data_IF_279276347313
#
_entry.id   IF_279276347313
#
_cell.length_a   1.000
_cell.length_b   1.000
_cell.length_c   1.000
_cell.angle_alpha   90.00
_cell.angle_beta   90.00
_cell.angle_gamma   90.00
#
_symmetry.space_group_name_H-M   'P 1'
#
loop_
_entity.id
_entity.type
_entity.pdbx_description
1 polymer ?
#
# COMPACT_ATOMS: atom_id res chain seq x y z
N UNK A 1 -5.12 -40.23 -9.18
CA UNK A 1 -6.03 -40.14 -7.91
C UNK A 1 -6.39 -39.46 -6.67
N UNK A 2 -5.12 -39.73 -6.69
CA UNK A 2 -4.68 -38.48 -4.67
C UNK A 2 -4.29 -37.53 -5.58
N UNK A 3 -3.45 -37.33 -6.61
CA UNK A 3 -2.71 -36.08 -7.23
C UNK A 3 -3.53 -35.04 -7.60
N UNK A 4 -5.42 -35.80 -8.08
CA UNK A 4 -6.31 -34.73 -8.74
C UNK A 4 -6.39 -34.19 -7.39
N UNK A 5 -7.09 -34.85 -6.44
CA UNK A 5 -7.63 -34.36 -5.35
C UNK A 5 -6.89 -33.58 -4.29
N UNK A 6 -5.27 -34.06 -4.69
CA UNK A 6 -4.47 -32.79 -3.97
C UNK A 6 -4.56 -31.49 -5.08
N UNK A 7 -4.59 -31.77 -6.18
CA UNK A 7 -4.63 -30.24 -6.90
C UNK A 7 -5.68 -29.40 -6.71
N UNK A 8 -6.97 -30.20 -6.82
CA UNK A 8 -8.09 -29.56 -6.13
C UNK A 8 -7.98 -28.71 -5.05
N UNK A 9 -7.41 -29.57 -4.03
CA UNK A 9 -7.61 -28.86 -2.84
C UNK A 9 -6.81 -27.83 -2.62
N UNK A 10 -5.55 -27.75 -3.03
CA UNK A 10 -4.56 -26.59 -3.39
C UNK A 10 -5.16 -25.61 -4.44
N UNK A 11 -5.87 -25.90 -5.84
CA UNK A 11 -6.70 -24.49 -5.95
C UNK A 11 -8.17 -24.23 -5.71
N UNK A 12 -8.66 -24.36 -4.41
CA UNK A 12 -9.54 -24.30 -3.75
C UNK A 12 -8.90 -23.21 -2.13
N UNK A 13 -7.68 -23.87 -1.90
CA UNK A 13 -6.94 -23.24 -0.88
C UNK A 13 -6.46 -21.72 -1.18
N UNK A 14 -6.26 -21.82 -2.56
CA UNK A 14 -5.72 -20.67 -2.96
C UNK A 14 -7.23 -19.65 -3.41
N UNK A 15 -8.08 -20.01 -4.18
CA UNK A 15 -9.22 -19.18 -4.11
C UNK A 15 -9.81 -18.78 -2.65
N UNK A 16 -9.51 -19.61 -1.56
CA UNK A 16 -9.73 -18.74 -0.39
C UNK A 16 -9.35 -17.77 0.32
N UNK A 17 -7.65 -17.56 -0.13
CA UNK A 17 -6.92 -16.72 0.55
C UNK A 17 -7.30 -15.45 -1.08
N UNK A 18 -7.26 -16.01 -1.68
CA UNK A 18 -7.81 -14.95 -2.94
C UNK A 18 -8.76 -13.89 -2.40
N UNK A 19 -9.85 -14.85 -2.22
CA UNK A 19 -10.88 -14.14 -1.58
C UNK A 19 -10.86 -13.05 -0.20
N UNK A 20 -10.06 -13.73 0.59
CA UNK A 20 -10.32 -12.93 1.78
C UNK A 20 -8.99 -12.05 1.56
N UNK A 21 -8.17 -12.19 0.50
CA UNK A 21 -7.42 -10.66 0.43
C UNK A 21 -8.01 -9.78 -0.34
N UNK A 22 -8.71 -10.14 -1.42
CA UNK A 22 -10.05 -9.14 -1.79
C UNK A 22 -10.69 -8.06 -0.57
N UNK A 23 -11.25 -9.47 0.01
CA UNK A 23 -12.36 -8.83 0.94
C UNK A 23 -11.71 -7.99 1.96
N UNK A 24 -10.58 -8.29 2.20
CA UNK A 24 -9.54 -7.30 3.28
C UNK A 24 -9.38 -5.93 2.50
N UNK A 25 -8.98 -6.12 0.85
CA UNK A 25 -8.36 -4.70 0.75
C UNK A 25 -9.73 -4.29 0.51
N UNK A 26 -10.72 -4.31 0.05
CA UNK A 26 -12.40 -3.80 -0.38
C UNK A 26 -12.87 -3.50 1.11
N UNK A 27 -12.38 -3.95 2.01
CA UNK A 27 -13.34 -3.90 3.03
C UNK A 27 -12.71 -2.26 4.00
N UNK A 28 -11.24 -2.47 4.08
CA UNK A 28 -10.38 -1.40 4.73
C UNK A 28 -10.27 -0.25 3.51
N UNK A 29 -11.22 0.05 2.30
CA UNK A 29 -10.75 1.06 1.25
C UNK A 29 -11.46 2.12 2.52
N UNK A 30 -10.47 3.17 2.35
CA UNK A 30 -11.22 4.54 2.69
C UNK A 30 -10.53 5.56 2.02
N UNK A 31 -11.08 6.95 2.18
CA UNK A 31 -10.63 7.90 1.84
C UNK A 31 -10.04 8.82 2.77
N UNK A 32 -8.90 9.22 2.87
CA UNK A 32 -8.08 10.26 3.79
C UNK A 32 -7.57 11.46 3.57
N UNK A 33 -7.70 12.69 3.94
CA UNK A 33 -6.86 13.78 3.42
C UNK A 33 -5.78 14.23 4.53
N UNK A 34 -4.26 14.55 3.79
CA UNK A 34 -3.89 14.80 4.72
C UNK A 34 -2.48 16.02 3.87
N UNK A 35 -1.52 16.27 4.93
CA UNK A 35 -0.27 17.56 3.76
C UNK A 35 0.66 16.15 4.36
N UNK A 36 1.32 16.56 3.48
CA UNK A 36 3.24 15.51 3.10
C UNK A 36 4.03 16.26 3.85
N UNK A 37 4.18 15.75 5.39
CA UNK A 37 5.25 16.11 5.47
C UNK A 37 7.34 15.74 4.98
N UNK A 38 7.25 15.07 4.91
CA UNK A 38 8.45 14.25 3.76
C UNK A 38 7.82 12.77 2.95
N UNK A 39 8.44 12.93 1.86
CA UNK A 39 8.40 11.57 1.70
C UNK A 39 9.72 10.48 1.98
N UNK A 40 9.83 9.55 1.98
CA UNK A 40 10.86 8.49 1.88
C UNK A 40 10.93 7.19 1.27
N UNK A 41 11.59 5.99 2.31
CA UNK A 41 11.27 4.87 1.60
C UNK A 41 11.90 4.15 3.29
N UNK A 42 11.16 2.65 2.80
CA UNK A 42 11.32 1.52 4.27
C UNK A 42 11.81 0.30 3.56
N UNK A 43 13.27 0.23 3.57
CA UNK A 43 14.04 -0.97 3.10
C UNK A 43 14.16 -2.28 3.70
N UNK A 44 13.29 -3.14 3.25
CA UNK A 44 13.54 -4.33 4.10
C UNK A 44 14.65 -5.53 3.71
N UNK A 45 15.60 -5.86 4.69
CA UNK A 45 16.42 -6.38 4.03
C UNK A 45 16.19 -8.58 4.34
N UNK A 46 16.75 -8.73 3.87
CA UNK A 46 16.83 -10.27 4.22
C UNK A 46 18.46 -11.10 3.56
N UNK A 47 19.14 -11.46 4.97
CA UNK A 47 20.30 -12.27 5.18
C UNK A 47 20.20 -14.27 5.32
N UNK A 48 20.67 -14.43 3.91
CA UNK A 48 19.92 -15.69 3.47
C UNK A 48 21.54 -16.62 2.83
N UNK A 49 21.96 -17.28 3.63
CA UNK A 49 23.50 -17.87 3.04
C UNK A 49 24.68 -17.10 2.66
N UNK A 50 24.43 -16.01 3.59
CA UNK A 50 25.81 -14.98 3.06
C UNK A 50 25.30 -13.98 1.83
N UNK A 51 23.49 -14.62 1.63
CA UNK A 51 23.60 -13.25 0.52
C UNK A 51 21.94 -12.41 0.37
N UNK A 52 22.48 -11.33 0.91
CA UNK A 52 21.22 -10.18 1.09
C UNK A 52 20.57 -9.86 -0.03
N UNK A 53 19.26 -10.04 0.40
CA UNK A 53 18.17 -9.75 -0.47
C UNK A 53 17.23 -8.17 -0.25
N UNK A 54 17.76 -6.88 -0.80
CA UNK A 54 16.83 -5.75 -0.27
C UNK A 54 15.86 -5.61 -1.07
N UNK A 55 14.51 -4.80 -0.56
CA UNK A 55 13.40 -4.19 -1.18
C UNK A 55 12.75 -3.03 -0.70
N UNK A 56 12.36 -2.40 -1.22
CA UNK A 56 12.14 -0.56 -0.57
C UNK A 56 11.35 -0.48 -1.19
N UNK A 57 10.11 -0.11 -0.23
CA UNK A 57 8.92 0.93 -0.43
C UNK A 57 8.79 1.82 0.01
N UNK A 58 8.05 2.46 -0.93
CA UNK A 58 7.89 3.98 -1.14
C UNK A 58 6.59 4.47 0.20
N UNK A 59 7.36 5.71 1.04
CA UNK A 59 6.90 5.85 2.29
C UNK A 59 6.29 7.06 2.18
N UNK A 60 4.88 7.75 2.39
CA UNK A 60 4.79 8.82 2.25
C UNK A 60 4.31 9.34 4.02
N UNK A 61 4.85 10.21 4.72
CA UNK A 61 4.40 10.65 5.91
C UNK A 61 3.57 11.52 6.14
N UNK A 62 3.13 12.32 6.62
CA UNK A 62 2.00 13.35 6.63
C UNK A 62 2.28 14.02 8.07
N UNK A 63 1.82 15.24 8.55
CA UNK A 63 1.97 15.96 9.17
C UNK A 63 1.36 15.70 10.80
N UNK A 64 0.50 14.91 10.25
CA UNK A 64 -0.37 14.63 11.90
C UNK A 64 -0.22 12.84 11.97
N UNK A 65 1.56 12.42 11.79
CA UNK A 65 2.16 11.55 12.10
C UNK A 65 1.86 10.03 11.56
N UNK A 66 0.97 9.94 10.59
CA UNK A 66 0.58 9.02 9.68
C UNK A 66 1.58 8.56 8.80
N UNK A 67 1.81 7.16 8.93
CA UNK A 67 2.35 6.96 7.55
C UNK A 67 2.28 6.02 7.00
N UNK A 68 2.00 6.03 5.26
CA UNK A 68 1.05 5.87 4.43
C UNK A 68 2.29 4.88 3.28
N UNK A 69 1.87 3.41 3.07
CA UNK A 69 2.77 2.88 1.73
C UNK A 69 2.31 3.36 0.44
N UNK A 70 3.45 3.34 -0.66
CA UNK A 70 2.78 3.52 -1.50
C UNK A 70 3.31 2.37 -2.81
N UNK A 71 2.87 1.37 -2.66
CA UNK A 71 3.35 0.29 -3.42
C UNK A 71 2.66 -0.24 -4.58
N UNK A 72 3.05 -0.73 -5.75
CA UNK A 72 1.52 -1.57 -6.71
C UNK A 72 1.14 -2.39 -5.81
N UNK A 73 -0.40 -2.69 -6.31
CA UNK A 73 -1.01 -3.44 -6.10
C UNK A 73 -1.88 -4.15 -6.54
N UNK A 74 -1.93 -5.34 -6.62
CA UNK A 74 -2.94 -6.66 -7.50
C UNK A 74 -4.59 -6.08 -7.71
N UNK A 75 -4.60 -5.62 -6.04
CA UNK A 75 -5.90 -5.77 -5.85
C UNK A 75 -7.02 -4.79 -6.64
N UNK A 76 -6.08 -3.44 -6.57
CA UNK A 76 -7.01 -2.51 -7.18
C UNK A 76 -6.15 -2.19 -8.39
N UNK A 77 -5.65 -3.01 -9.19
CA UNK A 77 -4.81 -2.89 -10.48
C UNK A 77 -3.45 -1.62 -10.59
N UNK A 78 -3.39 -1.24 -9.74
CA UNK A 78 -2.13 -0.24 -9.24
C UNK A 78 -0.84 -0.67 -9.49
N UNK A 79 -0.29 -0.24 -11.15
CA UNK A 79 1.20 -0.55 -10.95
C UNK A 79 2.03 0.57 -11.47
N UNK A 80 1.55 1.95 -11.15
CA UNK A 80 2.52 3.53 -11.18
C UNK A 80 2.98 4.01 -9.61
N UNK A 81 3.20 3.47 -8.84
CA UNK A 81 3.71 3.84 -7.38
C UNK A 81 5.11 4.67 -7.72
N UNK A 82 5.50 4.19 -8.60
CA UNK A 82 6.97 4.90 -9.25
C UNK A 82 6.05 6.57 -9.43
N UNK A 83 5.29 6.62 -10.26
CA UNK A 83 4.55 7.66 -10.45
C UNK A 83 3.93 8.45 -9.55
N UNK A 84 3.39 7.85 -9.01
CA UNK A 84 2.75 8.17 -7.89
C UNK A 84 3.73 9.43 -6.76
N UNK A 85 4.23 8.54 -6.41
CA UNK A 85 5.67 8.51 -5.83
C UNK A 85 6.38 9.77 -6.16
N UNK A 86 6.58 9.77 -7.59
CA UNK A 86 6.87 11.31 -7.84
C UNK A 86 6.26 12.79 -8.23
N UNK A 87 4.60 12.06 -8.40
CA UNK A 87 3.65 13.31 -8.17
C UNK A 87 3.51 13.96 -7.32
N UNK A 88 3.86 13.24 -5.49
CA UNK A 88 3.29 13.58 -4.66
C UNK A 88 4.51 14.55 -4.05
N UNK A 89 4.30 15.90 -3.40
CA UNK A 89 4.98 16.99 -3.29
C UNK A 89 4.67 17.08 -1.59
N UNK A 90 5.83 17.63 -1.09
CA UNK A 90 6.35 18.05 0.20
C UNK A 90 5.18 19.27 0.48
N UNK A 91 4.67 19.11 1.88
CA UNK A 91 4.29 20.64 2.24
C UNK A 91 2.70 20.40 1.21
N UNK A 92 2.34 19.98 0.24
CA UNK A 92 0.65 19.62 -0.48
C UNK A 92 0.31 18.92 0.32
N UNK A 93 -1.42 19.44 -0.04
CA UNK A 93 -2.49 18.52 0.91
C UNK A 93 -3.17 18.05 0.05
N UNK A 94 -3.56 16.58 0.10
CA UNK A 94 -3.94 15.62 -0.81
C UNK A 94 -5.16 14.50 -0.23
N UNK A 95 -5.88 14.42 -0.67
CA UNK A 95 -7.18 13.68 -0.72
C UNK A 95 -6.59 11.83 -1.32
N UNK A 96 -6.81 11.21 -0.30
CA UNK A 96 -6.06 9.91 -1.02
C UNK A 96 -7.03 8.85 -0.85
N UNK A 97 -7.55 7.99 -1.33
CA UNK A 97 -8.06 6.37 -1.59
C UNK A 97 -6.58 4.97 -0.93
N UNK A 98 -7.24 4.90 0.18
CA UNK A 98 -6.01 3.87 0.84
C UNK A 98 -6.61 2.75 1.45
N UNK A 99 -6.04 1.47 1.48
CA UNK A 99 -6.33 0.37 2.00
C UNK A 99 -5.46 -0.27 3.24
N UNK A 100 -5.76 -1.37 3.73
CA UNK A 100 -5.41 -1.94 4.41
C UNK A 100 -5.28 -1.76 6.27
N UNK A 101 -4.80 -2.36 7.19
CA UNK A 101 -4.52 -1.52 8.30
C UNK A 101 -3.16 -1.11 8.65
N UNK A 102 -2.87 -0.21 9.96
CA UNK A 102 -1.68 -0.47 10.81
C UNK A 102 -1.43 -0.79 11.12
N UNK A 103 -0.80 -1.89 11.22
CA UNK A 103 -0.46 -2.91 12.58
C UNK A 103 1.10 -2.94 12.37
N UNK A 104 1.39 -2.30 13.57
CA UNK A 104 2.68 -1.80 14.27
C UNK A 104 3.76 -2.94 14.24
N UNK A 105 3.08 -4.11 15.00
CA UNK A 105 3.76 -5.58 15.70
C UNK A 105 4.73 -5.62 13.92
N UNK A 106 4.17 -5.83 13.31
CA UNK A 106 4.83 -6.45 11.73
C UNK A 106 4.67 -5.11 10.33
N UNK A 107 5.30 -4.26 10.76
CA UNK A 107 5.51 -2.81 9.84
C UNK A 107 4.59 -3.20 8.56
N UNK A 108 3.48 -3.20 8.77
CA UNK A 108 2.23 -3.31 7.95
C UNK A 108 1.30 -1.70 7.92
N UNK A 109 1.55 -0.80 6.84
CA UNK A 109 1.42 0.43 6.51
C UNK A 109 -0.42 0.06 5.43
N UNK A 110 -0.95 1.47 5.91
CA UNK A 110 -2.61 1.33 4.38
C UNK A 110 -1.49 1.79 3.62
N UNK A 111 -1.53 1.39 2.35
CA UNK A 111 -1.33 1.66 0.97
C UNK A 111 -1.85 2.35 0.51
N UNK A 112 -1.53 3.40 -0.31
CA UNK A 112 -2.31 4.43 -1.20
C UNK A 112 -2.98 3.95 -2.62
N UNK A 113 -3.61 4.13 -3.16
CA UNK A 113 -4.79 3.72 -4.56
C UNK A 113 -4.10 4.81 -5.34
N UNK A 114 -4.81 6.23 -4.68
CA UNK A 114 -4.71 7.40 -5.88
C UNK A 114 -5.02 8.57 -5.00
N UNK A 115 -4.25 9.34 -5.35
CA UNK A 115 -4.10 10.87 -5.05
C UNK A 115 -4.48 11.57 -5.66
N UNK A 116 -5.72 13.23 -4.81
CA UNK A 116 -5.76 13.96 -5.89
C UNK A 116 -5.36 15.37 -4.40
N UNK A 117 -4.55 15.92 -5.53
CA UNK A 117 -4.28 17.21 -4.78
C UNK A 117 -5.12 17.94 -4.70
N UNK A 118 -5.51 18.64 -3.47
CA UNK A 118 -6.03 19.81 -2.80
C UNK A 118 -5.92 21.23 -2.85
N UNK A 119 -6.10 21.78 -3.63
CA UNK A 119 -5.81 23.36 -3.76
C UNK A 119 -6.18 23.72 -3.13
N UNK A 120 -5.88 24.76 -1.79
CA UNK A 120 -6.10 25.05 -0.86
C UNK A 120 -5.88 26.51 -0.87
N UNK A 121 -5.68 27.40 -2.23
CA UNK A 121 -6.05 28.29 -2.76
C UNK A 121 -7.33 28.66 -3.38
N UNK A 122 -7.84 27.77 -3.25
CA UNK A 122 -9.13 27.53 -4.02
C UNK A 122 -10.02 27.75 -2.45
N UNK A 123 -9.94 27.56 -1.55
CA UNK A 123 -10.72 27.29 0.21
C UNK A 123 -10.56 28.88 -0.08
N UNK A 124 -9.77 30.11 0.03
CA UNK A 124 -10.24 31.48 0.06
C UNK A 124 -10.77 32.12 -0.57
N UNK A 125 -11.45 31.36 -1.72
CA UNK A 125 -12.56 32.09 -2.49
C UNK A 125 -13.58 32.24 -2.36
#
# INVERSE_FOLDING_TARGET
MQDLYTLIAMCILLLIIAVFGALYAYLTRRRIVFVVREKGTLTHGYVNNGRGTTYTNFMIYTSDDRALKNTNSLWYWKWRSTELQAKIQVGKKYAAEIYGWRIGAFNVYPNIISVKEINSSHAHK
#
